data_IF_787266689647
#
_entry.id   IF_787266689647
#
_cell.length_a   1.000
_cell.length_b   1.000
_cell.length_c   1.000
_cell.angle_alpha   90.00
_cell.angle_beta   90.00
_cell.angle_gamma   90.00
#
_symmetry.space_group_name_H-M   'P 1'
#
loop_
_entity.id
_entity.type
_entity.pdbx_description
1 polymer ?
#
# COMPACT_ATOMS: atom_id res chain seq x y z
N UNK A 1 -3.57 -3.50 1.66
CA UNK A 1 -3.01 -2.55 1.89
C UNK A 1 -3.33 -1.02 1.68
N UNK A 2 -3.20 -0.38 2.49
CA UNK A 2 -3.66 1.24 2.63
C UNK A 2 -2.28 1.94 2.58
N UNK A 3 -2.19 3.01 1.19
CA UNK A 3 -1.06 3.79 1.31
C UNK A 3 -1.69 5.13 0.64
N UNK A 4 -1.56 5.84 1.90
CA UNK A 4 -1.40 7.33 2.05
C UNK A 4 -0.55 8.23 1.26
N UNK A 5 -0.53 9.50 0.89
CA UNK A 5 0.08 10.38 0.37
C UNK A 5 1.33 10.33 0.75
N UNK A 6 2.36 10.74 0.24
CA UNK A 6 3.64 11.22 0.44
C UNK A 6 3.59 12.37 1.43
N UNK A 7 4.59 12.04 2.59
CA UNK A 7 4.82 13.21 3.54
C UNK A 7 3.90 13.13 4.80
N UNK A 8 2.43 12.57 4.86
CA UNK A 8 1.80 12.14 5.86
C UNK A 8 2.02 11.59 6.78
N UNK A 9 1.49 11.81 7.70
CA UNK A 9 1.91 11.27 8.98
C UNK A 9 1.48 9.74 9.41
N UNK A 10 1.68 9.04 10.67
CA UNK A 10 0.73 7.98 11.31
C UNK A 10 -0.66 8.26 11.63
N UNK A 11 -0.54 9.64 12.11
CA UNK A 11 -2.23 9.92 12.64
C UNK A 11 -3.46 10.48 11.47
N UNK A 12 -2.51 10.26 10.14
CA UNK A 12 -3.24 10.80 8.66
C UNK A 12 -4.00 9.07 8.73
N UNK A 13 -3.46 8.18 8.51
CA UNK A 13 -3.28 6.77 8.07
C UNK A 13 -4.08 6.06 9.11
N UNK A 14 -3.63 6.72 10.35
CA UNK A 14 -4.97 6.12 11.22
C UNK A 14 -6.41 6.24 11.31
N UNK A 15 -7.10 7.46 10.66
CA UNK A 15 -8.15 8.24 10.75
C UNK A 15 -8.62 7.45 9.74
N UNK A 16 -7.76 7.68 8.42
CA UNK A 16 -8.41 7.02 7.01
C UNK A 16 -8.62 5.01 7.18
N UNK A 17 -7.76 4.34 8.25
CA UNK A 17 -8.07 3.04 8.40
C UNK A 17 -9.31 2.92 9.10
N UNK A 18 -9.24 4.00 9.74
CA UNK A 18 -10.96 3.61 11.18
C UNK A 18 -11.88 3.57 10.10
N UNK A 19 -12.00 4.31 8.94
CA UNK A 19 -13.55 4.58 8.21
C UNK A 19 -13.26 3.31 7.23
N UNK A 20 -11.68 2.73 6.37
CA UNK A 20 -11.98 1.42 5.51
C UNK A 20 -12.35 0.38 6.82
N UNK A 21 -12.37 0.17 7.96
CA UNK A 21 -12.19 -0.61 8.95
C UNK A 21 -13.86 -0.82 9.19
N UNK A 22 -14.71 0.24 8.94
CA UNK A 22 -15.69 0.11 9.78
C UNK A 22 -16.96 0.09 8.13
N UNK A 23 -16.08 0.00 6.96
CA UNK A 23 -16.40 -0.32 5.57
C UNK A 23 -16.46 -2.58 5.45
N UNK A 24 -15.39 -2.30 6.26
CA UNK A 24 -15.51 -3.80 6.57
C UNK A 24 -16.00 -4.52 7.65
N UNK A 25 -16.32 -3.94 8.30
CA UNK A 25 -17.19 -4.91 9.67
C UNK A 25 -18.31 -5.73 9.00
N UNK A 26 -19.05 -5.90 7.99
CA UNK A 26 -19.79 -6.25 7.21
C UNK A 26 -19.52 -7.94 7.45
N UNK A 27 -18.03 -7.65 6.46
CA UNK A 27 -17.90 -8.89 6.57
C UNK A 27 -17.42 -10.18 7.53
N UNK A 28 -17.18 -9.21 8.97
CA UNK A 28 -17.08 -10.09 10.25
C UNK A 28 -18.67 -10.00 10.98
N UNK A 29 -19.32 -9.32 10.54
CA UNK A 29 -20.68 -9.42 11.10
C UNK A 29 -21.63 -10.74 10.18
N UNK A 30 -21.12 -10.91 8.90
CA UNK A 30 -21.41 -12.12 8.27
C UNK A 30 -20.82 -13.74 7.99
N UNK A 31 -19.83 -13.56 9.18
CA UNK A 31 -18.55 -14.75 9.73
C UNK A 31 -17.75 -14.89 8.51
N UNK A 32 -17.65 -14.00 7.80
CA UNK A 32 -16.78 -14.41 6.91
C UNK A 32 -15.10 -13.99 6.78
N UNK A 33 -14.97 -13.36 7.88
CA UNK A 33 -13.87 -13.34 8.36
C UNK A 33 -13.50 -13.32 9.71
N UNK A 34 -12.75 -14.04 10.61
CA UNK A 34 -12.26 -14.52 11.71
C UNK A 34 -11.87 -13.50 12.33
N UNK A 35 -11.57 -12.26 11.86
CA UNK A 35 -10.84 -11.11 12.76
C UNK A 35 -9.87 -10.55 11.91
N UNK A 36 -9.41 -9.16 12.40
CA UNK A 36 -9.10 -8.18 11.46
C UNK A 36 -8.07 -7.56 12.04
N UNK A 37 -6.82 -7.86 11.23
CA UNK A 37 -5.54 -6.87 12.29
C UNK A 37 -5.61 -6.24 11.50
N UNK A 38 -4.53 -4.61 12.15
CA UNK A 38 -4.36 -3.75 11.62
C UNK A 38 -2.60 -3.50 11.91
N UNK A 39 -1.67 -3.15 11.10
CA UNK A 39 -0.62 -2.68 11.35
C UNK A 39 -0.50 -1.21 10.33
N UNK A 40 0.22 -0.09 11.37
CA UNK A 40 0.41 0.97 10.44
C UNK A 40 2.05 1.39 10.94
N UNK A 41 2.65 1.56 9.84
CA UNK A 41 3.43 2.51 10.21
C UNK A 41 4.88 1.34 9.96
N UNK A 42 4.67 0.35 9.72
CA UNK A 42 6.13 -0.80 9.31
C UNK A 42 6.61 -0.64 9.16
N UNK A 43 6.88 0.08 7.54
CA UNK A 43 8.01 0.18 6.76
C UNK A 43 7.75 1.70 6.87
N UNK A 44 6.56 2.39 6.02
CA UNK A 44 6.83 4.01 5.96
C UNK A 44 5.44 4.49 6.87
N UNK A 45 5.72 5.77 7.36
CA UNK A 45 4.47 5.99 8.06
C UNK A 45 3.24 6.62 7.61
N UNK A 46 3.28 6.40 6.24
CA UNK A 46 2.10 6.37 4.95
C UNK A 46 0.96 5.02 4.77
N UNK A 47 1.45 4.19 5.46
CA UNK A 47 1.36 3.06 5.10
C UNK A 47 0.70 2.17 6.12
N UNK A 48 -0.66 1.54 5.86
CA UNK A 48 -1.10 0.56 6.73
C UNK A 48 -1.34 -0.51 6.46
N UNK A 49 -1.26 -2.11 6.84
CA UNK A 49 -1.65 -3.06 6.55
C UNK A 49 -2.73 -3.82 7.05
N UNK A 50 -3.92 -4.47 6.39
CA UNK A 50 -4.81 -5.01 7.04
C UNK A 50 -4.57 -6.31 6.74
N UNK A 51 -4.98 -7.12 7.75
CA UNK A 51 -4.84 -8.45 7.72
C UNK A 51 -6.07 -8.89 7.96
N UNK A 52 -6.74 -9.57 6.99
CA UNK A 52 -8.29 -10.26 7.47
C UNK A 52 -8.15 -12.46 7.19
N UNK A 53 -8.54 -12.56 7.98
CA UNK A 53 -8.22 -13.84 7.83
C UNK A 53 -9.62 -14.72 7.46
N UNK A 54 -9.91 -15.32 6.72
CA UNK A 54 -11.29 -15.88 5.97
C UNK A 54 -11.43 -16.89 7.20
N UNK A 55 -12.49 -17.06 7.19
CA UNK A 55 -13.05 -18.13 7.88
C UNK A 55 -13.19 -19.43 7.16
N UNK A 56 -12.66 -20.73 8.06
CA UNK A 56 -12.77 -21.94 7.15
C UNK A 56 -13.28 -22.12 6.34
N UNK A 57 -13.21 -22.63 5.40
CA UNK A 57 -13.86 -23.24 4.16
C UNK A 57 -14.93 -23.95 4.07
N UNK A 58 -15.22 -24.90 5.04
CA UNK A 58 -16.40 -25.17 5.59
C UNK A 58 -17.57 -24.42 6.35
N UNK A 59 -16.89 -23.55 6.96
CA UNK A 59 -18.31 -22.29 7.35
C UNK A 59 -18.43 -20.86 6.75
N UNK A 60 -18.28 -20.75 5.35
CA UNK A 60 -18.56 -19.46 4.68
C UNK A 60 -18.97 -20.12 3.02
N UNK A 61 -19.95 -19.30 2.69
CA UNK A 61 -20.43 -19.43 1.44
C UNK A 61 -19.74 -18.83 0.46
N UNK A 62 -18.95 -17.96 0.47
CA UNK A 62 -18.51 -17.27 -0.78
C UNK A 62 -16.97 -17.67 -0.15
N UNK A 63 -16.14 -17.55 -1.86
CA UNK A 63 -14.94 -17.70 -2.11
C UNK A 63 -14.25 -16.75 -1.71
N UNK A 64 -12.95 -17.01 -1.56
CA UNK A 64 -12.06 -15.46 -1.39
C UNK A 64 -11.86 -14.52 -2.58
N UNK A 65 -12.03 -15.17 -3.74
CA UNK A 65 -11.98 -14.26 -4.74
C UNK A 65 -13.36 -13.38 -5.00
N UNK A 66 -14.32 -13.90 -4.34
CA UNK A 66 -15.83 -13.25 -4.63
C UNK A 66 -15.95 -12.02 -2.80
N UNK A 67 -15.23 -12.64 -1.83
CA UNK A 67 -14.90 -11.47 -0.82
C UNK A 67 -14.27 -10.54 -1.15
N UNK A 68 -12.97 -10.59 -1.75
CA UNK A 68 -12.03 -9.81 -2.45
C UNK A 68 -12.49 -8.75 -3.71
N UNK A 69 -13.71 -9.15 -4.58
CA UNK A 69 -14.18 -8.54 -5.56
C UNK A 69 -15.26 -7.95 -4.72
N UNK A 70 -16.31 -8.01 -3.45
CA UNK A 70 -16.64 -7.40 -2.94
C UNK A 70 -16.27 -6.35 -1.91
N UNK A 71 -15.13 -6.13 -1.80
CA UNK A 71 -14.13 -5.21 -1.15
C UNK A 71 -13.63 -4.24 -1.79
N UNK A 72 -13.29 -4.81 -2.91
CA UNK A 72 -12.83 -3.75 -4.18
C UNK A 72 -13.87 -3.14 -4.47
N UNK A 73 -15.02 -3.41 -4.79
CA UNK A 73 -16.70 -2.25 -5.15
C UNK A 73 -16.14 -1.50 -4.07
N UNK A 74 -16.29 -2.06 -2.30
CA UNK A 74 -16.77 -0.78 -1.26
C UNK A 74 -15.69 -0.27 -1.07
N UNK A 75 -14.13 -0.05 -1.20
CA UNK A 75 -13.21 0.64 -1.50
C UNK A 75 -12.64 1.53 -3.04
N UNK A 76 -13.76 0.84 -3.45
CA UNK A 76 -13.14 1.62 -5.05
C UNK A 76 -13.62 3.16 -4.84
N UNK A 77 -14.31 4.05 -4.27
CA UNK A 77 -14.38 5.43 -4.01
C UNK A 77 -13.79 6.24 -2.53
N UNK A 78 -12.73 5.52 -2.24
CA UNK A 78 -12.01 5.75 -1.46
C UNK A 78 -11.26 7.04 -1.80
N UNK A 79 -11.59 8.14 -0.76
CA UNK A 79 -10.58 9.45 -1.22
C UNK A 79 -9.66 9.48 -0.03
N UNK A 80 -8.44 9.95 -0.84
CA UNK A 80 -7.45 10.59 0.26
C UNK A 80 -5.99 9.30 0.41
N UNK A 81 -6.17 8.13 0.11
CA UNK A 81 -5.67 6.60 0.24
C UNK A 81 -5.91 6.16 -0.65
N UNK A 82 -4.92 5.36 -1.21
CA UNK A 82 -5.12 4.35 -2.38
C UNK A 82 -5.15 2.47 -1.42
N UNK A 83 -6.17 2.04 -1.61
CA UNK A 83 -6.72 0.81 -0.38
C UNK A 83 -6.07 -0.11 -1.86
N UNK A 84 -5.18 -1.93 -1.81
CA UNK A 84 -4.89 -2.47 -2.39
C UNK A 84 -5.38 -3.82 -1.73
N UNK A 85 -6.12 -4.56 -2.68
CA UNK A 85 -6.41 -5.80 -1.64
C UNK A 85 -5.53 -6.94 -2.22
N UNK A 86 -4.92 -7.22 -1.34
CA UNK A 86 -3.97 -8.40 -1.99
C UNK A 86 -4.49 -9.55 -1.36
N UNK A 87 -4.92 -10.48 -2.59
CA UNK A 87 -5.37 -12.29 -2.18
C UNK A 87 -3.85 -13.06 -1.95
N UNK A 88 -3.88 -13.71 -0.63
CA UNK A 88 -2.72 -14.62 -0.35
C UNK A 88 -2.69 -15.81 -1.13
N UNK A 89 -1.68 -16.56 -1.41
CA UNK A 89 -1.58 -17.60 -2.29
C UNK A 89 -1.38 -18.60 -0.72
N UNK A 90 -2.50 -19.42 -0.43
CA UNK A 90 -2.64 -20.23 0.28
C UNK A 90 -1.29 -21.37 -0.33
N UNK A 91 -0.54 -21.78 -0.93
CA UNK A 91 0.23 -22.18 -1.83
C UNK A 91 1.69 -22.44 -1.27
N UNK A 92 1.64 -20.97 -0.78
CA UNK A 92 3.31 -20.40 -0.68
C UNK A 92 3.71 -20.07 -2.51
N UNK A 93 3.50 -20.87 -3.33
CA UNK A 93 4.32 -21.19 -4.43
C UNK A 93 4.53 -19.50 -5.02
N UNK A 94 5.68 -19.25 -5.42
CA UNK A 94 5.63 -18.13 -5.99
C UNK A 94 5.82 -16.95 -5.45
N UNK A 95 6.78 -15.72 -5.19
CA UNK A 95 6.81 -14.85 -4.40
C UNK A 95 5.65 -13.75 -4.09
N UNK A 96 4.86 -13.91 -2.88
CA UNK A 96 3.71 -13.42 -3.12
C UNK A 96 2.67 -13.34 -3.87
N UNK A 97 1.21 -13.53 -3.34
CA UNK A 97 0.34 -12.36 -4.09
C UNK A 97 -0.31 -13.04 -6.08
N UNK A 98 0.85 -14.00 -6.19
CA UNK A 98 0.60 -14.08 -8.04
C UNK A 98 0.16 -12.88 -8.68
N UNK A 99 1.63 -12.05 -8.17
CA UNK A 99 1.87 -10.79 -9.23
C UNK A 99 3.15 -11.08 -9.65
N UNK A 100 3.46 -10.65 -10.89
CA UNK A 100 4.35 -10.51 -11.88
C UNK A 100 5.39 -9.35 -11.90
N UNK A 101 6.20 -10.03 -11.32
CA UNK A 101 7.16 -8.40 -11.17
C UNK A 101 8.42 -8.52 -12.00
N UNK A 102 8.41 -6.90 -12.05
CA UNK A 102 9.74 -6.96 -13.21
C UNK A 102 10.55 -6.08 -12.59
N UNK A 103 12.27 -6.22 -13.40
CA UNK A 103 12.93 -5.25 -12.49
C UNK A 103 13.27 -4.64 -13.85
N UNK A 104 13.43 -3.08 -13.58
CA UNK A 104 14.09 -1.81 -14.52
C UNK A 104 15.20 -1.89 -14.12
N UNK A 105 16.29 -1.75 -15.06
CA UNK A 105 17.99 -1.62 -14.38
C UNK A 105 18.36 -0.19 -15.41
N UNK A 106 19.13 0.45 -14.87
CA UNK A 106 19.60 1.50 -15.35
C UNK A 106 20.91 1.88 -15.06
N UNK A 107 21.04 3.54 -15.49
CA UNK A 107 22.68 4.16 -14.44
C UNK A 107 22.41 5.56 -13.78
N UNK A 108 20.63 5.78 -13.93
CA UNK A 108 20.54 7.04 -13.57
C UNK A 108 18.84 6.75 -12.92
N UNK A 109 18.84 7.09 -11.84
CA UNK A 109 17.45 6.19 -10.66
C UNK A 109 16.54 7.28 -11.23
N UNK A 110 16.62 8.97 -11.56
CA UNK A 110 15.52 9.44 -12.51
C UNK A 110 14.88 8.77 -13.95
N UNK A 111 15.38 8.28 -14.90
CA UNK A 111 15.25 7.93 -15.81
C UNK A 111 14.50 6.20 -15.54
N UNK A 112 15.03 5.78 -14.82
CA UNK A 112 14.92 4.37 -14.35
C UNK A 112 13.42 4.92 -13.76
N UNK A 113 12.89 5.82 -12.73
CA UNK A 113 11.70 5.77 -12.46
C UNK A 113 10.68 6.38 -13.28
N UNK A 114 11.25 7.23 -14.20
CA UNK A 114 10.38 7.45 -15.42
C UNK A 114 9.61 6.47 -16.66
N UNK A 115 10.53 5.52 -16.57
CA UNK A 115 10.88 4.55 -17.54
C UNK A 115 9.93 3.37 -16.68
N UNK A 116 10.09 3.10 -15.87
CA UNK A 116 8.84 2.35 -14.68
C UNK A 116 7.79 2.98 -14.72
N UNK A 117 7.31 4.42 -14.92
CA UNK A 117 5.61 4.70 -14.51
C UNK A 117 5.43 4.64 -15.94
N UNK A 118 6.19 5.18 -16.85
CA UNK A 118 5.72 4.76 -18.48
C UNK A 118 5.26 3.23 -18.53
N UNK A 119 5.90 2.30 -18.48
CA UNK A 119 5.30 0.65 -18.13
C UNK A 119 4.33 0.54 -17.53
N UNK A 120 4.74 1.25 -16.15
CA UNK A 120 3.08 0.78 -15.45
C UNK A 120 2.14 1.79 -16.19
N UNK A 121 2.18 2.60 -16.93
CA UNK A 121 0.71 3.15 -17.61
C UNK A 121 0.40 2.63 -18.88
N UNK A 122 1.29 1.46 -19.59
CA UNK A 122 0.70 0.84 -20.55
C UNK A 122 0.55 -0.47 -20.31
N UNK A 123 1.17 -1.10 -19.19
CA UNK A 123 0.22 -1.91 -18.90
C UNK A 123 -1.19 -1.89 -18.34
N UNK A 124 -1.58 -1.27 -17.58
CA UNK A 124 -2.56 -0.65 -17.10
C UNK A 124 -3.60 -0.52 -18.51
N UNK A 125 -3.31 0.23 -19.32
CA UNK A 125 -4.08 0.69 -20.46
C UNK A 125 -4.24 -0.77 -21.57
N UNK A 126 -3.04 -1.40 -21.62
CA UNK A 126 -2.94 -2.67 -22.35
C UNK A 126 -2.95 -4.23 -21.84
N UNK A 127 -3.56 -4.68 -20.90
CA UNK A 127 -3.24 -5.42 -20.31
C UNK A 127 -4.52 -5.51 -19.34
N UNK A 128 -5.43 -5.92 -19.25
CA UNK A 128 -6.69 -5.42 -18.51
C UNK A 128 -6.03 -6.44 -17.01
N UNK A 129 -5.96 -7.63 -18.07
CA UNK A 129 -5.72 -8.74 -16.76
C UNK A 129 -5.12 -8.57 -15.72
N UNK A 130 -3.69 -7.67 -15.79
CA UNK A 130 -3.30 -6.56 -14.70
C UNK A 130 -3.26 -5.69 -14.24
N UNK A 131 -4.05 -6.07 -12.71
CA UNK A 131 -4.31 -4.99 -12.37
C UNK A 131 -3.44 -4.53 -10.78
N UNK A 132 -3.52 -3.61 -10.57
CA UNK A 132 -2.95 -2.52 -9.68
C UNK A 132 -1.57 -2.81 -9.33
N UNK A 133 -1.14 -2.12 -10.52
CA UNK A 133 0.24 -1.96 -11.24
C UNK A 133 1.25 -1.06 -10.04
N UNK A 134 2.06 -1.82 -9.60
CA UNK A 134 2.57 -0.60 -8.57
C UNK A 134 4.26 -0.72 -8.77
N UNK A 135 5.07 0.76 -8.65
CA UNK A 135 6.15 1.21 -9.36
C UNK A 135 6.72 0.79 -7.74
N UNK A 136 7.64 0.27 -7.54
CA UNK A 136 8.34 0.74 -5.87
C UNK A 136 9.51 1.22 -5.66
N UNK A 137 9.33 2.26 -6.55
CA UNK A 137 10.38 3.47 -6.15
C UNK A 137 9.70 5.01 -6.08
N UNK A 138 10.28 5.61 -4.84
CA UNK A 138 9.08 7.12 -4.90
C UNK A 138 10.59 7.74 -4.33
N UNK A 139 11.05 8.31 -5.48
CA UNK A 139 11.87 9.54 -5.11
C UNK A 139 11.20 11.41 -4.78
N UNK A 140 10.44 10.94 -4.40
CA UNK A 140 9.26 12.48 -3.20
C UNK A 140 9.03 12.21 -2.08
N UNK A 141 9.86 11.54 -1.27
CA UNK A 141 9.96 11.55 0.05
C UNK A 141 10.98 13.13 0.14
N UNK A 142 10.08 13.40 1.01
CA UNK A 142 10.66 15.41 1.46
C UNK A 142 11.50 15.22 2.44
N UNK A 143 12.89 15.47 2.10
CA UNK A 143 14.03 15.41 3.21
C UNK A 143 14.36 17.19 3.76
N UNK A 144 14.26 16.70 4.72
CA UNK A 144 15.10 18.40 5.32
C UNK A 144 16.37 18.44 5.21
N UNK A 145 17.62 18.91 5.06
CA UNK A 145 18.60 18.88 5.50
C UNK A 145 18.99 19.94 5.56
N UNK A 146 19.53 19.89 7.25
CA UNK A 146 19.74 20.96 7.90
C UNK A 146 21.50 21.15 8.01
N UNK A 147 22.11 22.03 7.57
CA UNK A 147 23.24 22.43 7.09
C UNK A 147 23.98 23.41 8.10
N UNK A 148 24.71 23.25 8.99
CA UNK A 148 25.14 24.12 10.27
C UNK A 148 26.38 24.54 9.96
N UNK A 149 26.61 26.02 9.57
CA UNK A 149 27.87 26.79 9.20
C UNK A 149 28.30 27.34 11.01
N UNK A 150 29.23 26.21 10.88
CA UNK A 150 29.78 26.01 11.96
C UNK A 150 30.94 27.31 12.06
N UNK A 151 31.36 28.15 11.37
CA UNK A 151 31.92 29.07 11.63
C UNK A 151 31.53 30.15 11.86
N UNK A 152 30.21 30.26 11.19
CA UNK A 152 29.36 31.19 11.65
C UNK A 152 28.32 31.02 13.02
N UNK A 153 28.27 30.21 13.42
CA UNK A 153 28.16 29.69 15.00
C UNK A 153 28.97 30.19 15.76
N UNK A 154 30.22 29.61 15.63
CA UNK A 154 31.00 30.04 16.31
C UNK A 154 31.00 31.65 16.39
N UNK A 155 31.20 32.33 15.65
CA UNK A 155 31.55 33.69 15.82
C UNK A 155 29.87 34.58 16.25
N UNK A 156 28.87 33.77 16.13
CA UNK A 156 27.40 33.84 17.13
C UNK A 156 27.44 33.51 18.55
N UNK A 157 28.61 32.94 19.26
CA UNK A 157 29.12 32.14 20.13
C UNK A 157 27.70 30.87 20.44
N UNK A 158 27.39 30.63 19.48
CA UNK A 158 26.36 29.21 19.61
C UNK A 158 27.79 28.01 19.57
N UNK A 159 26.93 27.06 20.94
CA UNK A 159 28.24 25.80 20.77
C UNK A 159 27.93 25.18 19.84
#
# INVERSE_FOLDING_TARGET
RLDGPDGVGLSYVDRQLEDVLERMQPLKDEGLVENIFTITGRFDPNRAEIVAPLMDWGLRDKSQAQIAARLRTALDDFAGVRVRILSGNSLGVGGGDGSVQFAITGDEYGRIADAARAFAARIEDGVPQLRDVVVNYNASQPQLTLRIDRERAAALGVP
#
